data_IF_753497209217
#
_entry.id   IF_753497209217
#
_cell.length_a   1.000
_cell.length_b   1.000
_cell.length_c   1.000
_cell.angle_alpha   90.00
_cell.angle_beta   90.00
_cell.angle_gamma   90.00
#
_symmetry.space_group_name_H-M   'P 1'
#
loop_
_entity.id
_entity.type
_entity.pdbx_description
1 polymer ?
#
# COMPACT_ATOMS: atom_id res chain seq x y z
N UNK A 1 -0.87 27.69 4.08
CA UNK A 1 -0.79 26.05 3.36
C UNK A 1 0.70 25.63 3.67
N UNK A 2 1.19 24.26 4.42
CA UNK A 2 2.32 23.55 4.28
C UNK A 2 2.31 23.18 2.33
N UNK A 3 3.76 23.28 2.13
CA UNK A 3 3.96 23.32 0.89
C UNK A 3 3.99 21.53 0.94
N UNK A 4 3.34 21.15 -0.15
CA UNK A 4 3.35 19.63 -0.45
C UNK A 4 4.82 18.50 -0.44
N UNK A 5 5.34 17.69 -0.01
CA UNK A 5 6.39 16.79 -0.28
C UNK A 5 5.76 15.31 -1.10
N UNK A 6 6.92 15.11 -1.53
CA UNK A 6 7.07 13.95 -2.23
C UNK A 6 6.40 14.01 -3.74
N UNK A 7 5.26 12.62 -4.06
CA UNK A 7 4.95 12.97 -5.59
C UNK A 7 3.31 14.00 -5.37
N UNK A 8 2.65 13.92 -4.24
CA UNK A 8 1.99 15.12 -4.09
C UNK A 8 2.28 16.61 -4.59
N UNK A 9 3.72 16.85 -4.23
CA UNK A 9 4.45 18.37 -4.61
C UNK A 9 4.57 18.52 -6.53
N UNK A 10 4.62 17.26 -7.14
CA UNK A 10 4.82 17.22 -8.61
C UNK A 10 3.27 16.94 -8.97
N UNK A 11 2.50 16.11 -8.63
CA UNK A 11 1.38 15.83 -9.45
C UNK A 11 -0.09 16.11 -9.33
N UNK A 12 0.13 16.44 -7.87
CA UNK A 12 -1.38 17.12 -7.78
C UNK A 12 -2.28 15.59 -6.83
N UNK A 13 -3.29 16.05 -6.62
CA UNK A 13 -4.45 15.08 -6.48
C UNK A 13 -4.80 14.24 -7.66
N UNK A 14 -3.87 13.36 -7.69
CA UNK A 14 -4.07 12.48 -8.95
C UNK A 14 -4.74 10.81 -8.97
N UNK A 15 -5.25 10.70 -7.70
CA UNK A 15 -5.69 9.08 -6.88
C UNK A 15 -7.12 10.26 -7.07
N UNK A 16 -7.52 11.41 -6.75
CA UNK A 16 -8.97 11.07 -7.25
C UNK A 16 -9.27 11.64 -8.52
N UNK A 17 -8.13 12.23 -9.56
CA UNK A 17 -8.31 11.98 -11.03
C UNK A 17 -7.82 11.11 -11.86
N UNK A 18 -7.92 9.80 -11.45
CA UNK A 18 -7.32 8.96 -12.31
C UNK A 18 -7.01 9.31 -13.43
N UNK A 19 -6.09 8.85 -14.25
CA UNK A 19 -5.97 9.44 -15.72
C UNK A 19 -5.62 8.00 -16.10
N UNK A 20 -6.36 7.68 -17.47
CA UNK A 20 -6.70 6.57 -18.17
C UNK A 20 -5.36 6.26 -18.87
N UNK A 21 -4.20 6.69 -18.87
CA UNK A 21 -3.08 6.33 -19.57
C UNK A 21 -2.00 5.92 -18.55
N UNK A 22 -2.02 5.59 -17.35
CA UNK A 22 -1.72 5.79 -16.60
C UNK A 22 -1.26 4.17 -16.25
N UNK A 23 0.07 3.50 -16.24
CA UNK A 23 0.68 2.22 -16.27
C UNK A 23 0.19 1.90 -15.12
N UNK A 24 0.37 2.45 -13.71
CA UNK A 24 0.08 1.50 -12.51
C UNK A 24 -2.09 1.54 -12.42
N UNK A 25 -2.29 2.23 -13.09
CA UNK A 25 -4.30 1.97 -13.63
C UNK A 25 -4.31 0.98 -12.81
N UNK A 26 -4.45 -0.51 -13.48
CA UNK A 26 -5.09 -1.28 -13.58
C UNK A 26 -4.43 -1.95 -11.81
N UNK A 27 -3.23 -1.69 -11.28
CA UNK A 27 -2.93 -2.55 -9.85
C UNK A 27 -3.32 -1.61 -9.32
N UNK A 28 -3.65 -0.09 -9.30
CA UNK A 28 -4.34 0.85 -8.33
C UNK A 28 -5.55 0.55 -8.01
N UNK A 29 -6.65 0.05 -8.81
CA UNK A 29 -8.08 -0.34 -9.17
C UNK A 29 -8.13 -1.60 -8.76
N UNK A 30 -6.87 -2.44 -8.96
CA UNK A 30 -7.60 -3.80 -7.94
C UNK A 30 -7.02 -3.95 -6.32
N UNK A 31 -5.90 -2.91 -6.25
CA UNK A 31 -5.34 -2.61 -5.03
C UNK A 31 -6.85 -2.21 -4.24
N UNK A 32 -7.41 -1.48 -4.72
CA UNK A 32 -8.42 -0.37 -3.94
C UNK A 32 -9.44 -1.44 -3.81
N UNK A 33 -10.05 -2.14 -4.59
CA UNK A 33 -11.20 -3.26 -4.41
C UNK A 33 -10.71 -4.16 -3.42
N UNK A 34 -8.87 -4.47 -3.16
CA UNK A 34 -9.26 -5.41 -1.90
C UNK A 34 -9.37 -4.86 -0.59
N UNK A 35 -9.05 -3.57 -0.93
CA UNK A 35 -8.98 -2.63 0.20
C UNK A 35 -10.66 -2.20 0.72
N UNK A 36 -11.29 -2.10 -0.46
CA UNK A 36 -12.74 -2.32 -0.25
C UNK A 36 -13.74 -3.09 0.51
N UNK A 37 -13.26 -4.53 -0.48
CA UNK A 37 -13.87 -5.60 0.28
C UNK A 37 -13.55 -6.06 1.50
N UNK A 38 -12.32 -5.44 2.18
CA UNK A 38 -11.84 -5.51 3.74
C UNK A 38 -12.82 -5.00 4.64
N UNK A 39 -12.60 -3.54 4.00
CA UNK A 39 -14.11 -2.58 4.78
C UNK A 39 -15.18 -2.82 4.95
N UNK A 40 -15.71 -3.52 3.47
CA UNK A 40 -17.12 -3.93 3.65
C UNK A 40 -17.65 -5.07 4.39
N UNK A 41 -16.32 -5.92 4.89
CA UNK A 41 -16.53 -6.94 5.71
C UNK A 41 -16.11 -6.66 6.99
N UNK A 42 -15.71 -5.32 7.57
CA UNK A 42 -14.82 -5.04 8.69
C UNK A 42 -16.13 -4.10 9.62
N UNK A 43 -16.26 -4.23 11.30
CA UNK A 43 -17.38 -3.64 11.82
C UNK A 43 -17.45 -2.39 11.56
N UNK A 44 -18.02 -1.59 11.40
CA UNK A 44 -18.46 0.12 10.73
C UNK A 44 -17.58 0.95 12.25
N UNK A 45 -18.19 -0.08 13.41
CA UNK A 45 -17.59 1.34 15.01
C UNK A 45 -16.65 0.70 15.22
N UNK A 46 -16.15 -0.30 14.65
CA UNK A 46 -14.81 -0.61 14.90
C UNK A 46 -13.62 1.06 14.51
N UNK A 47 -12.25 1.01 15.46
CA UNK A 47 -11.59 2.06 15.23
C UNK A 47 -10.28 1.66 13.97
N UNK A 48 -10.87 2.77 12.79
CA UNK A 48 -9.99 2.49 11.57
C UNK A 48 -9.07 3.75 11.25
N UNK A 49 -7.67 3.49 11.07
CA UNK A 49 -6.99 4.43 10.25
C UNK A 49 -6.10 3.81 9.24
N UNK A 50 -6.13 4.94 8.27
CA UNK A 50 -5.58 5.03 7.02
C UNK A 50 -4.25 5.91 7.10
N UNK A 51 -3.25 4.81 7.21
CA UNK A 51 -2.04 5.28 7.35
C UNK A 51 -0.84 5.80 6.32
N UNK A 52 -1.26 7.24 5.65
CA UNK A 52 -0.69 7.62 4.61
C UNK A 52 -1.80 7.73 3.58
N UNK A 53 -3.10 8.17 4.04
CA UNK A 53 -3.92 8.11 3.41
C UNK A 53 -4.17 9.02 1.86
N UNK A 54 -2.91 9.79 2.06
CA UNK A 54 -3.36 10.95 0.70
C UNK A 54 -4.18 11.66 0.92
N UNK A 55 -5.15 11.48 -0.65
CA UNK A 55 -6.24 11.98 -0.27
C UNK A 55 -7.59 12.07 0.16
N UNK A 56 -7.15 11.00 1.12
CA UNK A 56 -8.33 10.13 1.64
C UNK A 56 -9.51 9.61 0.85
N UNK A 57 -9.28 9.05 -0.26
CA UNK A 57 -10.25 8.54 -0.93
C UNK A 57 -11.00 7.36 -0.40
N UNK A 58 -10.12 6.41 0.21
CA UNK A 58 -11.35 5.58 1.40
C UNK A 58 -11.80 6.26 2.77
N UNK A 59 -11.44 6.93 2.94
CA UNK A 59 -11.29 7.26 4.58
C UNK A 59 -12.97 7.86 3.79
N UNK A 60 -12.90 9.10 2.91
CA UNK A 60 -14.49 10.22 2.64
C UNK A 60 -15.31 8.84 2.03
N UNK A 61 -14.77 7.83 1.50
CA UNK A 61 -15.86 6.68 0.94
C UNK A 61 -16.60 6.49 2.23
N UNK A 62 -15.51 5.76 3.29
CA UNK A 62 -16.40 5.00 4.29
C UNK A 62 -16.81 5.85 5.37
N UNK A 63 -16.19 6.94 5.54
CA UNK A 63 -17.04 8.01 6.86
C UNK A 63 -18.60 8.64 6.07
N UNK A 64 -18.66 8.47 4.63
CA UNK A 64 -20.02 8.94 4.38
C UNK A 64 -20.97 8.02 4.32
N UNK A 65 -20.25 6.31 4.82
CA UNK A 65 -20.88 4.96 4.66
C UNK A 65 -20.83 4.50 6.57
N UNK A 66 -20.51 5.88 7.49
CA UNK A 66 -21.18 5.36 8.44
C UNK A 66 -19.73 5.00 9.35
N UNK A 67 -18.87 4.69 8.84
CA UNK A 67 -17.50 3.99 9.31
C UNK A 67 -16.72 4.95 10.33
N UNK A 68 -16.17 4.53 11.53
CA UNK A 68 -15.63 5.26 12.01
C UNK A 68 -14.03 4.90 11.99
N UNK A 69 -13.69 5.83 10.56
CA UNK A 69 -12.39 5.87 10.03
C UNK A 69 -12.08 7.31 9.87
N UNK A 70 -10.59 7.42 9.94
CA UNK A 70 -9.70 8.30 10.15
C UNK A 70 -8.45 8.48 9.19
N UNK A 71 -8.29 9.37 8.08
CA UNK A 71 -6.56 9.20 7.66
C UNK A 71 -5.61 10.08 8.37
N UNK A 72 -4.65 9.62 7.82
CA UNK A 72 -3.26 10.81 8.97
C UNK A 72 -2.33 10.60 7.66
N UNK A 73 -2.31 11.68 7.20
CA UNK A 73 -0.95 11.72 6.14
C UNK A 73 -0.14 13.17 6.16
N UNK A 74 1.29 13.23 5.77
CA UNK A 74 2.06 14.33 5.80
C UNK A 74 1.42 15.56 5.16
N UNK A 75 0.63 15.30 4.17
CA UNK A 75 -0.10 16.61 3.01
C UNK A 75 -0.66 16.92 2.93
N UNK A 76 -1.87 16.14 3.88
CA UNK A 76 -3.08 16.57 3.44
C UNK A 76 -3.92 16.96 5.03
N UNK A 77 -4.72 17.38 4.90
CA UNK A 77 -5.90 17.76 6.18
C UNK A 77 -6.82 17.92 6.01
N UNK A 78 -8.28 17.53 6.60
CA UNK A 78 -9.23 17.61 6.27
C UNK A 78 -10.13 17.46 7.53
N UNK A 79 -11.38 17.48 7.53
CA UNK A 79 -11.91 17.11 8.92
C UNK A 79 -11.97 15.09 9.74
N UNK A 80 -11.47 14.83 8.62
CA UNK A 80 -11.43 13.27 8.48
C UNK A 80 -10.10 13.17 8.37
N UNK A 81 -8.73 14.18 8.13
CA UNK A 81 -7.82 13.29 7.66
C UNK A 81 -7.12 14.73 8.90
N UNK A 82 -5.76 13.31 9.55
CA UNK A 82 -5.03 14.53 10.52
C UNK A 82 -3.80 14.64 9.45
N UNK A 83 -3.20 16.07 9.74
CA UNK A 83 -2.11 16.45 9.12
C UNK A 83 -0.69 16.01 9.80
N UNK A 84 -0.55 14.87 9.83
CA UNK A 84 0.79 13.71 10.99
C UNK A 84 1.24 13.13 10.76
N UNK A 85 2.64 13.31 11.17
CA UNK A 85 3.75 11.54 11.18
C UNK A 85 2.99 10.90 11.81
N UNK A 86 2.71 9.72 11.21
CA UNK A 86 2.13 8.63 11.68
C UNK A 86 3.29 7.69 12.51
N UNK A 87 4.57 7.83 12.17
CA UNK A 87 6.08 7.33 13.75
C UNK A 87 5.54 8.44 14.87
N UNK A 88 5.02 9.22 14.73
CA UNK A 88 4.15 10.29 15.95
C UNK A 88 2.53 10.16 16.19
N UNK A 89 2.26 9.18 15.99
CA UNK A 89 0.87 8.97 15.62
C UNK A 89 0.14 10.09 17.01
N UNK A 90 1.07 9.93 18.25
CA UNK A 90 0.36 10.05 19.17
C UNK A 90 -1.08 9.78 19.98
N UNK A 91 -1.38 8.02 19.10
CA UNK A 91 -2.75 7.31 19.53
C UNK A 91 -1.99 6.44 20.67
N UNK A 92 -3.19 6.30 21.56
CA UNK A 92 -2.98 5.38 22.54
C UNK A 92 -2.64 3.90 22.35
N UNK A 93 -1.85 3.36 23.36
CA UNK A 93 -1.75 1.80 22.57
C UNK A 93 -2.74 1.17 22.60
N UNK A 94 -2.86 -0.02 22.03
CA UNK A 94 -4.42 -0.87 21.66
C UNK A 94 -5.44 -0.14 21.46
N UNK A 95 -5.43 1.08 20.65
CA UNK A 95 -6.80 1.33 20.51
C UNK A 95 -7.44 1.05 19.35
N UNK A 96 -6.75 1.02 17.93
CA UNK A 96 -6.89 0.78 16.74
C UNK A 96 -7.42 -0.69 16.05
N UNK A 97 -8.31 -0.94 15.84
CA UNK A 97 -8.89 -2.26 15.36
C UNK A 97 -8.53 -2.54 13.98
N UNK A 98 -8.23 -2.28 12.81
CA UNK A 98 -8.17 -1.89 11.43
C UNK A 98 -6.90 -0.62 11.26
N UNK A 99 -5.92 -1.13 10.63
CA UNK A 99 -4.57 -0.20 9.86
C UNK A 99 -5.00 -0.22 8.05
N UNK A 100 -5.03 0.71 7.98
CA UNK A 100 -4.44 0.93 6.42
C UNK A 100 -3.33 1.38 6.05
N UNK A 101 -2.47 0.95 5.03
CA UNK A 101 -1.10 1.20 4.84
C UNK A 101 -0.75 0.77 3.07
N UNK A 102 -1.10 1.68 2.66
CA UNK A 102 -1.07 1.61 0.93
C UNK A 102 -0.50 2.30 0.25
N UNK A 103 0.59 1.23 -0.61
CA UNK A 103 2.20 2.29 -1.31
C UNK A 103 2.46 3.39 -0.13
N UNK A 104 2.61 3.05 0.80
CA UNK A 104 3.38 4.10 2.20
C UNK A 104 4.71 4.03 2.22
N UNK A 105 5.36 2.30 2.67
CA UNK A 105 6.56 2.00 3.25
C UNK A 105 7.71 2.44 2.19
N UNK A 106 7.79 2.19 1.08
CA UNK A 106 8.29 2.63 0.17
C UNK A 106 9.23 4.04 -0.09
N UNK A 107 8.26 4.91 0.89
CA UNK A 107 8.37 6.06 0.43
C UNK A 107 9.56 6.18 1.74
N UNK A 108 9.20 5.64 2.73
CA UNK A 108 10.81 6.17 4.03
C UNK A 108 12.05 5.16 3.68
N UNK A 109 12.65 5.37 4.55
CA UNK A 109 14.12 5.17 4.64
C UNK A 109 13.85 3.76 5.44
N UNK A 110 14.96 2.76 5.41
CA UNK A 110 14.77 1.74 6.03
C UNK A 110 14.77 1.86 7.47
N UNK A 111 15.10 2.27 8.29
CA UNK A 111 15.03 2.41 9.84
C UNK A 111 13.75 3.05 9.86
N UNK A 112 13.05 3.68 9.10
CA UNK A 112 11.63 4.45 9.23
C UNK A 112 10.43 3.30 9.42
N UNK A 113 10.85 2.43 8.45
CA UNK A 113 9.95 1.42 8.12
C UNK A 113 9.46 0.33 9.20
N UNK A 114 10.68 -0.09 9.58
CA UNK A 114 10.81 -1.01 10.94
C UNK A 114 10.36 0.11 12.11
N UNK A 115 10.77 1.48 12.37
CA UNK A 115 9.72 2.25 13.40
C UNK A 115 7.93 2.35 13.21
N UNK A 116 7.55 2.60 12.03
CA UNK A 116 6.25 2.40 11.45
C UNK A 116 5.72 0.95 11.62
N UNK A 117 6.00 -0.01 11.22
CA UNK A 117 5.42 -1.16 11.70
C UNK A 117 5.99 -1.81 13.35
N UNK A 118 6.44 -1.42 14.11
CA UNK A 118 6.64 -1.60 15.38
C UNK A 118 5.61 0.07 15.79
N UNK A 119 5.15 0.99 15.94
CA UNK A 119 4.23 1.72 15.82
C UNK A 119 2.87 1.36 15.41
N UNK A 120 2.58 0.24 14.37
CA UNK A 120 1.53 -0.47 13.88
C UNK A 120 0.64 -1.12 15.30
N UNK A 121 1.90 -2.09 15.36
CA UNK A 121 1.81 -3.27 16.25
C UNK A 121 1.49 -2.81 17.78
N UNK A 122 2.44 -1.10 18.26
CA UNK A 122 1.81 -0.87 19.20
C UNK A 122 0.36 -0.63 19.76
N UNK A 123 -0.04 0.34 18.63
CA UNK A 123 -1.57 1.02 18.29
C UNK A 123 -2.87 0.03 17.72
N UNK A 124 -2.46 -0.76 17.67
CA UNK A 124 -3.22 -2.09 17.41
C UNK A 124 -3.85 -2.63 18.36
N UNK A 125 -4.73 -2.99 18.51
CA UNK A 125 -5.73 -3.95 19.70
C UNK A 125 -5.33 -5.51 19.84
N UNK A 126 -5.26 -6.37 21.00
CA UNK A 126 -5.22 -7.28 20.56
C UNK A 126 -5.43 -8.03 19.75
N UNK A 127 -6.92 -7.63 18.61
CA UNK A 127 -6.92 -8.84 18.17
C UNK A 127 -7.03 -7.76 16.61
N UNK A 128 -6.32 -6.29 16.74
CA UNK A 128 -6.20 -5.29 15.19
C UNK A 128 -5.61 -6.00 14.62
N UNK A 129 -5.82 -5.65 13.18
CA UNK A 129 -5.02 -5.87 11.77
C UNK A 129 -4.20 -5.11 11.35
N UNK A 130 -3.92 -4.76 10.74
CA UNK A 130 -3.18 -4.18 9.49
C UNK A 130 -3.42 -5.00 8.20
N UNK A 131 -3.82 -4.15 7.30
CA UNK A 131 -4.16 -4.41 5.42
C UNK A 131 -2.61 -3.46 4.93
N UNK A 132 -1.97 -4.04 4.94
CA UNK A 132 -0.36 -3.63 3.76
C UNK A 132 -0.14 -3.97 2.10
N UNK A 133 -0.10 -2.55 1.62
CA UNK A 133 0.85 -2.78 -0.07
C UNK A 133 1.62 -2.71 0.17
N UNK A 134 2.92 -2.88 -0.29
CA UNK A 134 3.90 -2.36 -1.09
C UNK A 134 4.83 -3.17 -2.19
N UNK A 135 5.53 -2.51 -2.78
CA UNK A 135 5.96 -3.00 -4.39
C UNK A 135 6.96 -4.09 -3.73
N UNK A 136 7.56 -4.90 -4.73
CA UNK A 136 8.30 -5.72 -4.69
C UNK A 136 9.36 -5.43 -5.45
N UNK A 137 10.64 -4.97 -5.08
CA UNK A 137 11.80 -5.10 -5.66
C UNK A 137 12.03 -6.15 -6.52
N UNK A 138 12.22 -7.02 -6.58
CA UNK A 138 12.57 -8.00 -6.85
C UNK A 138 11.37 -8.77 -7.70
N UNK A 139 10.39 -8.15 -8.28
CA UNK A 139 9.28 -8.87 -8.98
C UNK A 139 9.88 -9.51 -10.67
N UNK A 140 9.39 -10.27 -11.63
CA UNK A 140 10.12 -11.42 -12.50
C UNK A 140 10.60 -10.38 -13.47
N UNK A 141 10.50 -9.18 -13.72
CA UNK A 141 11.00 -8.18 -14.59
C UNK A 141 11.95 -7.82 -14.70
N UNK A 142 12.28 -7.43 -13.20
CA UNK A 142 13.52 -7.21 -11.92
C UNK A 142 14.17 -7.45 -12.36
N UNK A 143 14.18 -9.43 -11.82
CA UNK A 143 14.94 -10.03 -11.67
C UNK A 143 15.43 -10.67 -13.31
N UNK A 144 14.69 -10.62 -14.27
CA UNK A 144 15.36 -10.92 -15.68
C UNK A 144 16.52 -9.87 -16.09
N UNK A 145 16.04 -8.30 -15.73
CA UNK A 145 16.71 -7.03 -16.01
C UNK A 145 18.18 -7.04 -14.93
N UNK A 146 18.03 -7.93 -13.69
CA UNK A 146 19.13 -8.04 -13.42
C UNK A 146 20.06 -9.03 -13.44
N UNK A 147 19.39 -10.27 -14.17
CA UNK A 147 20.19 -11.40 -14.56
C UNK A 147 20.75 -11.33 -16.12
N UNK A 148 20.43 -10.43 -16.86
CA UNK A 148 21.02 -9.84 -17.85
C UNK A 148 21.93 -8.57 -18.05
N UNK A 149 21.25 -7.78 -16.96
CA UNK A 149 21.89 -6.72 -17.60
C UNK A 149 22.74 -5.86 -16.17
N UNK A 150 22.43 -6.86 -14.99
CA UNK A 150 22.80 -6.60 -13.52
C UNK A 150 22.27 -5.31 -12.69
N UNK A 151 21.10 -4.78 -13.41
CA UNK A 151 19.86 -3.48 -12.90
C UNK A 151 18.98 -4.09 -12.82
N UNK A 152 18.18 -3.62 -11.73
CA UNK A 152 16.77 -3.63 -10.86
C UNK A 152 16.02 -2.29 -11.65
N UNK A 153 15.04 -3.07 -12.21
CA UNK A 153 13.84 -2.33 -12.78
C UNK A 153 12.77 -1.71 -10.98
N UNK A 154 13.32 -0.29 -11.70
CA UNK A 154 12.35 0.71 -10.05
C UNK A 154 11.30 0.96 -10.84
N UNK A 155 10.10 1.34 -9.95
CA UNK A 155 8.93 1.97 -10.64
C UNK A 155 9.34 3.74 -10.50
N UNK A 156 10.22 3.74 -9.73
CA UNK A 156 10.00 5.27 -9.13
C UNK A 156 11.59 5.77 -8.97
N UNK A 157 12.29 6.48 -8.71
CA UNK A 157 13.62 6.79 -8.42
C UNK A 157 13.79 6.71 -6.92
N UNK A 158 14.95 6.48 -6.48
CA UNK A 158 15.65 6.32 -5.08
C UNK A 158 15.09 7.55 -4.19
N UNK A 159 15.44 8.99 -4.81
CA UNK A 159 14.71 10.07 -4.04
C UNK A 159 13.32 9.90 -3.42
N UNK A 160 12.14 9.14 -4.11
CA UNK A 160 10.94 8.79 -4.15
C UNK A 160 10.90 7.74 -3.20
N UNK A 161 11.67 6.63 -3.75
CA UNK A 161 11.60 5.41 -3.04
C UNK A 161 12.78 4.90 -2.45
N UNK A 162 13.50 5.68 -1.17
CA UNK A 162 14.27 5.43 -1.08
C UNK A 162 14.20 3.94 -0.04
N UNK A 163 12.79 3.58 0.18
CA UNK A 163 12.58 2.23 1.35
C UNK A 163 12.53 1.20 0.24
N UNK A 164 12.90 1.38 -1.54
CA UNK A 164 12.10 -0.07 -2.01
C UNK A 164 12.65 -1.36 -2.01
N UNK A 165 12.22 -2.38 -1.98
CA UNK A 165 13.22 -3.91 -0.90
C UNK A 165 12.44 -4.91 -1.73
N UNK A 166 13.03 -6.04 -1.49
CA UNK A 166 12.85 -7.32 -2.37
C UNK A 166 11.52 -7.42 -1.04
N UNK A 167 10.55 -8.42 -1.16
CA UNK A 167 8.76 -8.80 -0.65
C UNK A 167 9.65 -9.67 0.40
N UNK A 168 10.84 -10.09 0.43
CA UNK A 168 11.21 -10.98 1.64
C UNK A 168 11.70 -10.64 2.87
N UNK A 169 12.16 -9.62 2.47
CA UNK A 169 12.46 -8.01 3.83
C UNK A 169 11.84 -7.44 4.24
N UNK A 170 10.77 -7.04 3.42
CA UNK A 170 9.36 -6.69 4.32
C UNK A 170 8.81 -8.02 5.12
N UNK A 171 8.58 -8.66 4.73
CA UNK A 171 7.95 -9.93 5.71
C UNK A 171 9.56 -10.12 6.53
N UNK A 172 9.83 -9.96 6.79
CA UNK A 172 11.28 -9.87 7.64
C UNK A 172 10.35 -9.06 9.05
N UNK A 173 10.45 -7.43 8.08
CA UNK A 173 10.26 -6.96 9.27
C UNK A 173 8.34 -7.15 9.82
N UNK A 174 7.47 -7.08 8.86
CA UNK A 174 6.38 -7.74 9.37
C UNK A 174 6.40 -8.87 10.76
N UNK A 175 7.13 -9.75 10.06
CA UNK A 175 6.92 -11.11 11.14
C UNK A 175 7.71 -10.52 12.67
N UNK A 176 8.39 -9.42 12.59
CA UNK A 176 8.95 -8.76 14.28
C UNK A 176 7.44 -8.46 15.10
N UNK A 177 6.45 -8.49 14.59
CA UNK A 177 5.09 -7.84 15.58
C UNK A 177 4.29 -8.31 15.07
N UNK A 178 4.10 -9.38 13.61
CA UNK A 178 3.17 -9.29 13.01
C UNK A 178 2.76 -11.22 12.78
N UNK A 179 1.72 -11.82 12.55
CA UNK A 179 1.36 -13.32 11.98
C UNK A 179 0.89 -12.49 11.00
N UNK A 180 1.78 -13.19 9.09
CA UNK A 180 1.48 -12.82 8.20
C UNK A 180 -0.47 -13.83 8.18
N UNK A 181 -1.63 -13.49 7.74
CA UNK A 181 -2.54 -14.20 7.37
C UNK A 181 -2.60 -14.50 6.40
N UNK A 182 -2.80 -13.80 5.54
CA UNK A 182 -2.59 -13.76 4.50
C UNK A 182 -1.56 -12.71 3.18
N UNK A 183 -1.17 -13.09 2.10
CA UNK A 183 -0.33 -11.98 1.16
C UNK A 183 -1.00 -12.62 -0.06
N UNK A 184 -0.96 -11.53 -1.36
CA UNK A 184 -1.58 -11.69 -2.35
C UNK A 184 -0.62 -10.69 -3.35
N UNK A 185 -0.44 -11.52 -4.71
CA UNK A 185 0.54 -10.67 -5.26
C UNK A 185 -0.59 -9.93 -6.45
N UNK A 186 -0.10 -8.88 -7.06
CA UNK A 186 -0.75 -8.33 -8.19
C UNK A 186 0.33 -7.60 -9.13
N UNK A 187 -0.20 -7.86 -10.42
CA UNK A 187 0.72 -7.86 -12.07
C UNK A 187 2.07 -8.30 -11.75
N UNK A 188 2.12 -9.91 -12.11
CA UNK A 188 3.42 -10.77 -11.58
C UNK A 188 3.80 -10.26 -13.00
N UNK A 189 4.35 -9.21 -13.55
CA UNK A 189 4.82 -8.57 -14.57
C UNK A 189 5.66 -9.21 -15.48
N UNK A 190 5.10 -10.64 -16.15
CA UNK A 190 5.31 -11.16 -17.54
C UNK A 190 5.38 -10.29 -18.81
N UNK A 191 6.47 -10.40 -19.33
CA UNK A 191 6.23 -9.61 -20.61
C UNK A 191 5.42 -9.15 -21.32
N UNK A 192 4.77 -9.74 -21.87
CA UNK A 192 3.38 -9.67 -22.79
C UNK A 192 2.47 -8.33 -22.00
N UNK A 193 1.94 -8.85 -20.54
CA UNK A 193 1.12 -8.25 -19.89
C UNK A 193 1.77 -6.88 -19.58
N UNK A 194 3.18 -6.96 -19.73
CA UNK A 194 4.08 -5.63 -18.86
C UNK A 194 3.82 -4.60 -19.90
N UNK A 195 4.02 -5.36 -21.31
CA UNK A 195 4.19 -4.04 -22.50
C UNK A 195 2.43 -3.27 -22.53
N UNK A 196 1.66 -4.90 -23.06
CA UNK A 196 0.14 -4.21 -22.76
C UNK A 196 -0.19 -3.32 -21.63
N UNK A 197 0.25 -3.10 -20.17
CA UNK A 197 0.03 -2.61 -19.50
C UNK A 197 0.76 -1.42 -19.83
N UNK A 198 1.81 -0.76 -20.92
CA UNK A 198 2.77 0.18 -20.65
C UNK A 198 1.70 1.23 -21.87
N UNK A 199 1.20 -0.08 -22.55
CA UNK A 199 0.49 0.57 -24.14
C UNK A 199 -0.85 1.24 -23.86
N UNK A 200 -1.43 0.62 -23.33
CA UNK A 200 -2.84 0.54 -23.30
C UNK A 200 -3.53 0.10 -21.48
N UNK A 201 -2.86 0.41 -20.94
CA UNK A 201 -3.46 0.68 -19.17
C UNK A 201 -4.81 0.06 -18.97
N UNK A 202 -5.68 1.17 -19.57
CA UNK A 202 -7.11 1.43 -19.34
C UNK A 202 -7.91 -0.23 -20.16
N UNK A 203 -7.18 -0.15 -20.91
CA UNK A 203 -7.62 -1.56 -21.69
C UNK A 203 -7.43 -2.77 -21.66
N UNK A 204 -6.54 -3.15 -20.62
CA UNK A 204 -5.96 -4.28 -19.93
C UNK A 204 -6.46 -4.97 -18.46
N UNK A 205 -7.52 -3.88 -18.28
CA UNK A 205 -7.23 -4.41 -16.82
C UNK A 205 -8.73 -5.40 -16.13
N UNK A 206 -9.41 -5.72 -17.35
CA UNK A 206 -9.45 -6.97 -17.39
C UNK A 206 -8.91 -8.42 -17.23
N UNK A 207 -7.74 -8.53 -18.45
CA UNK A 207 -6.44 -8.94 -18.25
C UNK A 207 -5.95 -9.28 -16.95
N UNK A 208 -5.56 -8.05 -16.06
CA UNK A 208 -4.69 -8.26 -15.10
C UNK A 208 -5.73 -8.80 -13.83
N UNK A 209 -6.79 -8.58 -13.49
CA UNK A 209 -7.87 -9.63 -13.38
C UNK A 209 -7.55 -10.86 -13.63
N UNK A 210 -7.65 -11.51 -14.20
CA UNK A 210 -7.12 -12.87 -14.38
C UNK A 210 -6.25 -13.07 -14.42
N UNK A 211 -4.99 -12.25 -14.96
CA UNK A 211 -3.42 -12.74 -14.29
C UNK A 211 -3.89 -12.94 -12.65
N UNK A 212 -4.56 -12.03 -12.11
CA UNK A 212 -3.86 -11.77 -10.75
C UNK A 212 -5.34 -13.04 -9.45
N UNK A 213 -5.96 -13.34 -10.17
CA UNK A 213 -6.85 -14.24 -9.80
C UNK A 213 -5.97 -15.64 -10.26
N UNK A 214 -5.08 -16.25 -11.39
CA UNK A 214 -4.55 -17.48 -11.13
C UNK A 214 -3.15 -17.58 -11.84
N UNK A 215 -2.45 -16.62 -11.97
CA UNK A 215 -1.17 -16.58 -12.48
C UNK A 215 -0.32 -15.49 -11.55
N UNK A 216 -0.41 -15.21 -10.63
CA UNK A 216 -0.15 -14.34 -9.65
C UNK A 216 1.13 -14.56 -8.51
N UNK A 217 2.00 -15.17 -8.58
CA UNK A 217 2.36 -15.63 -7.30
C UNK A 217 3.28 -14.57 -7.21
N UNK A 218 3.08 -14.25 -5.72
CA UNK A 218 3.17 -13.31 -4.72
C UNK A 218 4.62 -12.56 -5.35
N UNK A 219 5.62 -13.82 -5.05
CA UNK A 219 7.43 -13.40 -5.04
C UNK A 219 7.39 -13.31 -6.73
N UNK A 220 6.44 -12.92 -7.69
CA UNK A 220 7.03 -12.21 -8.92
C UNK A 220 6.06 -11.37 -9.28
N UNK A 221 5.34 -11.07 -8.48
CA UNK A 221 4.15 -9.91 -8.46
C UNK A 221 5.12 -8.31 -8.05
N UNK A 222 4.88 -7.68 -8.63
CA UNK A 222 4.91 -6.10 -8.83
C UNK A 222 4.58 -5.44 -7.68
N UNK A 223 3.30 -5.99 -6.76
CA UNK A 223 2.50 -5.62 -5.88
C UNK A 223 2.24 -6.65 -5.04
N UNK A 224 2.43 -6.31 -3.44
CA UNK A 224 2.11 -7.58 -2.42
C UNK A 224 1.42 -6.95 -1.32
N UNK A 225 -0.18 -7.41 -1.23
CA UNK A 225 -1.21 -7.18 0.15
C UNK A 225 -0.98 -8.31 0.42
N UNK A 226 -0.65 -7.59 2.09
CA UNK A 226 -0.83 -8.61 3.29
C UNK A 226 -1.77 -8.05 4.57
N UNK A 227 -2.24 -9.26 4.52
CA UNK A 227 -3.06 -9.30 5.93
C UNK A 227 -2.24 -9.71 6.86
N UNK A 228 -2.11 -8.79 7.84
CA UNK A 228 -0.97 -8.68 9.10
C UNK A 228 -1.85 -8.75 10.70
N UNK A 229 -1.48 -9.60 11.21
CA UNK A 229 -2.45 -9.92 12.40
C UNK A 229 -1.45 -9.65 13.60
N UNK A 230 -1.86 -8.88 14.55
CA UNK A 230 -1.27 -8.08 16.00
C UNK A 230 -0.29 -9.59 16.78
N UNK A 231 1.19 -9.62 16.69
CA UNK A 231 1.30 -11.10 17.39
C UNK A 231 1.60 -10.62 18.70
N UNK A 232 0.56 -11.67 19.48
CA UNK A 232 0.20 -11.31 21.14
C UNK A 232 1.57 -11.50 21.39
N UNK A 233 2.28 -10.65 22.77
CA UNK A 233 3.16 -11.28 23.70
C UNK A 233 3.21 -12.37 24.14
#
# INVERSE_FOLDING_TARGET
MKKRSGEYAERGDYHANLRQDWPYLPVYLEKMKLARQLLDATDPNGVIFDMGCGEGILVDEYRRAGYNITGMDLNYASPSILQKNFLESGLEDSSVDLILCLDVLEHMPFPEQELAVAEFARVLSPQGRAFISVPNLAHFASRLSFFFRGELIRTSSIERHPGDRPIAEYMRIFNKHFIIRSRRGLFPTYPMISLLTVLAPSSVIGLHRLYNRFLAPPNLCFLNVFMLEKRLA
#
